data_IF_362154105359
#
_entry.id   IF_362154105359
#
_cell.length_a   1.000
_cell.length_b   1.000
_cell.length_c   1.000
_cell.angle_alpha   90.00
_cell.angle_beta   90.00
_cell.angle_gamma   90.00
#
_symmetry.space_group_name_H-M   'P 1'
#
loop_
_entity.id
_entity.type
_entity.pdbx_description
1 polymer ?
#
# COMPACT_ATOMS: atom_id res chain seq x y z
N UNK A 1 -21.81 31.10 -2.40
CA UNK A 1 -21.59 31.18 -1.35
C UNK A 1 -21.61 30.18 -0.56
N UNK A 2 -20.92 29.89 -0.38
CA UNK A 2 -21.05 28.87 1.30
C UNK A 2 -19.95 28.88 1.81
N UNK A 3 -19.66 28.08 3.22
CA UNK A 3 -18.65 28.37 4.16
C UNK A 3 -17.41 27.74 3.94
N UNK A 4 -16.74 28.11 3.73
CA UNK A 4 -15.33 27.35 3.87
C UNK A 4 -15.40 27.31 5.90
N UNK A 5 -15.21 25.96 6.19
CA UNK A 5 -14.45 26.04 7.63
C UNK A 5 -13.23 25.46 7.25
N UNK A 6 -12.36 26.35 7.57
CA UNK A 6 -10.54 25.88 7.38
C UNK A 6 -10.73 25.23 8.81
N UNK A 7 -10.56 23.87 8.77
CA UNK A 7 -9.80 22.69 10.02
C UNK A 7 -8.51 23.13 9.97
N UNK A 8 -8.42 24.12 11.06
CA UNK A 8 -7.04 24.02 11.41
C UNK A 8 -6.92 22.70 12.51
N UNK A 9 -6.38 21.15 12.11
CA UNK A 9 -5.53 20.18 12.30
C UNK A 9 -4.56 20.86 13.45
N UNK A 10 -4.96 21.32 14.88
CA UNK A 10 -4.38 20.98 15.67
C UNK A 10 -3.67 19.82 15.94
N UNK A 11 -2.47 19.32 16.24
CA UNK A 11 -1.93 18.36 16.55
C UNK A 11 -1.91 17.78 17.86
N UNK A 12 -2.65 17.73 18.61
CA UNK A 12 -3.23 17.60 20.23
C UNK A 12 -3.22 15.71 20.25
N UNK A 13 -1.93 15.49 20.95
CA UNK A 13 -1.37 14.50 21.03
C UNK A 13 -2.57 14.40 22.85
N UNK A 14 -3.25 13.68 22.54
CA UNK A 14 -3.99 13.49 23.83
C UNK A 14 -3.30 11.98 24.80
N UNK A 15 -3.14 12.95 25.96
CA UNK A 15 -1.86 11.75 26.97
C UNK A 15 -3.16 11.13 27.05
N UNK A 16 -2.55 9.72 27.15
CA UNK A 16 -3.08 8.64 27.92
C UNK A 16 -2.48 8.36 29.19
N UNK A 17 -2.39 9.50 30.38
CA UNK A 17 -2.17 9.21 31.55
C UNK A 17 -2.76 7.77 31.76
N UNK A 18 -2.00 7.09 32.04
CA UNK A 18 -1.68 5.97 33.42
C UNK A 18 -0.64 4.51 33.09
N UNK A 19 0.43 4.70 34.02
CA UNK A 19 0.70 3.62 34.80
C UNK A 19 1.85 3.42 35.64
N UNK A 20 2.07 3.77 36.63
CA UNK A 20 2.98 4.21 37.53
C UNK A 20 4.37 3.58 36.88
N UNK A 21 5.74 4.44 37.57
CA UNK A 21 6.84 4.34 37.85
C UNK A 21 7.44 4.35 38.59
N UNK A 22 8.26 2.77 38.34
CA UNK A 22 8.63 2.36 39.46
C UNK A 22 10.53 2.18 38.98
N UNK A 23 11.18 3.02 39.00
CA UNK A 23 12.08 3.51 39.64
C UNK A 23 13.08 1.96 40.19
N UNK A 24 13.96 0.88 39.09
CA UNK A 24 14.72 0.40 40.20
C UNK A 24 16.45 0.55 39.45
N UNK A 25 17.65 0.93 40.43
CA UNK A 25 18.61 1.18 39.64
C UNK A 25 19.46 -0.49 39.10
N UNK A 26 20.47 0.11 37.95
CA UNK A 26 21.20 -0.93 37.87
C UNK A 26 22.44 -0.90 38.96
N UNK A 27 22.59 -2.14 39.16
CA UNK A 27 24.11 -2.15 40.03
C UNK A 27 24.66 -3.77 39.62
N UNK A 28 25.71 -3.63 38.79
CA UNK A 28 26.44 -4.49 38.34
C UNK A 28 26.92 -5.43 40.03
N UNK A 29 27.34 -6.72 39.66
CA UNK A 29 28.31 -7.14 40.28
C UNK A 29 27.66 -8.49 40.66
N UNK A 30 28.15 -9.80 40.02
CA UNK A 30 29.12 -10.75 40.63
C UNK A 30 28.86 -12.52 39.71
N UNK A 31 30.45 -12.91 39.36
CA UNK A 31 30.70 -14.18 39.02
C UNK A 31 29.73 -15.50 40.17
N UNK A 32 29.64 -16.63 39.77
CA UNK A 32 30.05 -17.85 40.71
C UNK A 32 29.92 -18.94 39.44
N UNK A 33 30.63 -20.01 39.48
CA UNK A 33 30.49 -20.98 39.41
C UNK A 33 29.37 -22.06 39.25
N UNK A 34 29.06 -22.77 38.60
CA UNK A 34 28.65 -24.46 39.51
C UNK A 34 27.95 -25.36 38.42
N UNK A 35 28.20 -26.03 37.52
CA UNK A 35 28.18 -27.40 36.83
C UNK A 35 26.57 -27.75 36.53
N UNK A 36 26.42 -28.50 35.04
CA UNK A 36 25.80 -29.32 34.70
C UNK A 36 24.41 -29.74 35.33
N UNK A 37 23.60 -29.79 34.13
CA UNK A 37 22.33 -30.46 33.56
C UNK A 37 21.65 -30.25 32.52
N UNK A 38 21.90 -31.06 31.51
CA UNK A 38 21.36 -30.66 30.55
C UNK A 38 19.65 -31.02 30.58
N UNK A 39 18.91 -29.69 30.24
CA UNK A 39 17.75 -29.69 29.83
C UNK A 39 17.65 -28.89 28.71
N UNK A 40 16.98 -29.78 27.97
CA UNK A 40 16.07 -29.26 26.28
C UNK A 40 15.50 -28.11 26.92
N UNK A 41 16.05 -26.93 26.70
CA UNK A 41 14.95 -25.89 26.94
C UNK A 41 14.90 -25.34 25.63
N UNK A 42 13.77 -24.73 24.97
CA UNK A 42 13.28 -24.46 24.22
C UNK A 42 13.75 -23.03 23.93
N UNK A 43 14.75 -22.43 23.54
CA UNK A 43 15.87 -21.13 23.72
C UNK A 43 15.16 -20.20 22.75
N UNK A 44 13.98 -20.57 22.02
CA UNK A 44 13.30 -19.79 21.18
C UNK A 44 12.15 -18.58 21.66
N UNK A 45 12.47 -18.68 22.77
CA UNK A 45 11.67 -17.59 23.49
C UNK A 45 11.71 -16.61 24.23
N UNK A 46 12.98 -16.16 23.93
CA UNK A 46 13.98 -14.47 24.45
C UNK A 46 13.84 -13.82 23.91
N UNK A 47 13.23 -12.44 24.73
CA UNK A 47 12.92 -11.38 23.74
C UNK A 47 13.62 -10.34 23.05
N UNK A 48 14.96 -11.10 22.21
CA UNK A 48 15.79 -10.08 21.96
C UNK A 48 16.21 -10.36 20.43
N UNK A 49 15.51 -11.28 19.48
CA UNK A 49 16.05 -10.59 18.09
C UNK A 49 14.64 -10.77 17.80
N UNK A 50 14.41 -9.52 16.69
CA UNK A 50 12.99 -9.31 15.79
C UNK A 50 13.04 -10.54 14.88
N UNK A 51 12.87 -11.61 14.39
CA UNK A 51 12.93 -12.54 13.72
C UNK A 51 11.69 -12.89 13.59
N UNK A 52 10.92 -12.88 12.33
CA UNK A 52 9.95 -13.19 11.63
C UNK A 52 9.31 -14.45 11.48
N UNK A 53 8.60 -15.06 11.29
CA UNK A 53 7.56 -16.24 10.62
C UNK A 53 8.09 -16.77 9.76
N UNK A 54 8.71 -18.35 9.61
CA UNK A 54 8.68 -19.22 8.43
C UNK A 54 7.61 -19.51 8.31
N UNK A 55 7.17 -20.02 6.92
CA UNK A 55 5.72 -21.02 6.58
C UNK A 55 6.25 -22.51 7.63
N UNK A 56 6.89 -23.18 7.50
CA UNK A 56 7.41 -24.24 8.52
C UNK A 56 6.90 -24.02 10.29
N UNK A 57 7.33 -23.09 10.52
CA UNK A 57 6.68 -22.35 11.89
C UNK A 57 4.92 -21.81 11.75
N UNK A 58 4.55 -21.43 10.91
CA UNK A 58 3.04 -21.36 10.50
C UNK A 58 2.31 -22.71 10.80
N UNK A 59 2.57 -23.43 9.82
CA UNK A 59 2.24 -24.63 9.89
C UNK A 59 2.21 -25.47 11.33
N UNK A 60 3.59 -25.80 11.96
CA UNK A 60 3.32 -25.77 13.17
C UNK A 60 2.70 -25.21 14.40
N UNK A 61 1.42 -24.20 13.91
CA UNK A 61 0.80 -23.52 14.47
C UNK A 61 1.42 -22.15 15.03
N UNK A 62 1.95 -21.63 14.58
CA UNK A 62 2.71 -20.52 15.56
C UNK A 62 1.95 -19.59 14.32
N UNK A 63 2.01 -18.24 14.98
CA UNK A 63 1.24 -17.19 14.38
C UNK A 63 1.56 -16.27 13.33
N UNK A 64 1.34 -16.30 11.75
CA UNK A 64 1.83 -15.93 11.04
C UNK A 64 2.50 -14.70 11.07
N UNK A 65 1.83 -13.54 12.47
CA UNK A 65 2.60 -12.33 12.37
C UNK A 65 3.78 -12.35 13.79
N UNK A 66 2.94 -13.55 13.89
CA UNK A 66 4.33 -14.21 15.22
C UNK A 66 3.54 -13.53 16.94
N UNK A 67 2.39 -13.40 16.96
CA UNK A 67 1.71 -12.87 18.30
C UNK A 67 1.81 -14.07 18.85
N UNK A 68 2.12 -13.31 19.99
CA UNK A 68 2.32 -14.94 21.17
C UNK A 68 0.79 -14.73 21.77
N UNK A 69 -0.26 -15.50 21.33
CA UNK A 69 -1.45 -15.48 21.86
C UNK A 69 -1.87 -16.20 23.35
N UNK A 70 -1.01 -17.13 23.74
CA UNK A 70 -0.58 -17.49 24.93
C UNK A 70 -0.19 -16.96 25.90
N UNK A 71 0.98 -15.80 25.38
CA UNK A 71 1.23 -15.08 26.94
C UNK A 71 0.41 -13.82 26.81
N UNK A 72 0.02 -13.59 25.62
CA UNK A 72 -1.52 -12.38 25.93
C UNK A 72 -2.38 -12.83 26.62
N UNK A 73 -2.78 -14.17 27.20
CA UNK A 73 -3.78 -15.08 27.66
C UNK A 73 -5.26 -14.70 26.79
N UNK A 74 -4.88 -14.47 25.68
CA UNK A 74 -6.63 -14.20 24.60
C UNK A 74 -5.95 -14.94 23.35
N UNK A 75 -7.34 -15.88 23.04
CA UNK A 75 -6.87 -16.25 21.60
C UNK A 75 -7.28 -15.51 20.71
N UNK A 76 -6.17 -16.24 19.30
CA UNK A 76 -7.03 -15.36 18.19
C UNK A 76 -8.34 -14.98 17.98
N UNK A 77 -9.22 -15.78 18.23
CA UNK A 77 -10.57 -15.49 17.53
C UNK A 77 -11.47 -14.78 18.68
N UNK A 78 -11.12 -14.84 19.62
CA UNK A 78 -11.69 -13.75 20.63
C UNK A 78 -11.01 -12.40 20.15
N UNK A 79 -10.10 -12.08 20.08
CA UNK A 79 -9.06 -10.95 19.57
C UNK A 79 -9.93 -10.63 18.40
N UNK A 80 -10.10 -10.92 17.31
CA UNK A 80 -10.65 -11.21 16.04
C UNK A 80 -12.23 -10.37 16.25
N UNK A 81 -13.15 -11.58 16.99
CA UNK A 81 -14.46 -10.69 17.21
C UNK A 81 -14.42 -9.57 18.09
N UNK A 82 -13.79 -9.16 18.79
CA UNK A 82 -13.55 -7.76 19.51
C UNK A 82 -13.29 -7.22 18.80
N UNK A 83 -12.11 -7.19 17.60
CA UNK A 83 -11.66 -6.39 16.34
C UNK A 83 -12.37 -6.06 15.80
N UNK A 84 -14.03 -6.91 15.27
CA UNK A 84 -14.87 -6.34 14.53
C UNK A 84 -16.25 -5.73 15.22
N UNK A 85 -16.20 -6.12 16.60
CA UNK A 85 -17.10 -5.10 17.43
C UNK A 85 -17.26 -3.33 17.25
N UNK A 86 -15.56 -3.48 17.59
CA UNK A 86 -14.77 -1.83 18.16
C UNK A 86 -14.57 -1.28 16.97
N UNK A 87 -14.17 -2.08 15.40
CA UNK A 87 -13.17 -1.25 14.75
C UNK A 87 -14.67 -0.98 13.63
N UNK A 88 -14.24 0.43 13.30
CA UNK A 88 -15.34 1.07 12.34
C UNK A 88 -14.23 2.06 10.99
N UNK A 89 -14.92 1.63 9.92
CA UNK A 89 -13.92 2.03 8.96
C UNK A 89 -14.35 3.82 8.97
N UNK A 90 -13.56 4.42 8.58
CA UNK A 90 -13.91 6.09 8.04
C UNK A 90 -14.22 6.21 6.50
N UNK A 91 -15.35 6.85 7.13
CA UNK A 91 -16.37 6.89 5.88
C UNK A 91 -16.22 8.89 5.27
N UNK A 92 -15.99 9.09 4.27
CA UNK A 92 -15.96 10.68 3.76
C UNK A 92 -17.82 10.92 3.91
N UNK A 93 -18.60 10.05 3.19
CA UNK A 93 -20.16 10.32 3.05
C UNK A 93 -20.98 9.23 4.12
N UNK A 94 -21.32 10.01 5.11
CA UNK A 94 -22.14 9.01 6.29
C UNK A 94 -22.67 8.13 5.78
N UNK A 95 -22.30 7.12 6.61
CA UNK A 95 -23.56 5.58 6.25
C UNK A 95 -23.06 5.14 5.04
N UNK A 96 -22.24 5.90 3.88
CA UNK A 96 -22.18 5.13 2.50
C UNK A 96 -21.98 3.75 2.61
N UNK A 97 -21.21 2.88 3.21
CA UNK A 97 -20.72 1.47 3.17
C UNK A 97 -21.75 0.59 2.76
N UNK A 98 -23.33 1.56 4.37
CA UNK A 98 -23.86 0.92 4.75
C UNK A 98 -25.43 0.85 3.29
N UNK A 99 -25.47 1.62 2.97
CA UNK A 99 -26.87 2.85 1.70
C UNK A 99 -26.22 2.10 0.81
N UNK A 100 -24.92 1.24 0.08
CA UNK A 100 -24.88 0.39 -1.01
C UNK A 100 -26.24 -0.75 -0.99
N UNK A 101 -26.58 -0.57 -2.10
CA UNK A 101 -27.66 -1.66 -2.40
C UNK A 101 -27.05 -3.07 -2.38
N UNK A 102 -27.87 -4.15 -1.73
CA UNK A 102 -27.18 -4.95 -1.32
C UNK A 102 -27.18 -5.87 -2.56
N UNK A 103 -27.37 -5.68 -3.70
CA UNK A 103 -27.08 -5.88 -5.15
C UNK A 103 -24.88 -6.00 -5.07
N UNK A 104 -24.61 -6.76 -4.31
CA UNK A 104 -22.97 -6.75 -4.51
C UNK A 104 -23.20 -8.54 -4.95
N UNK A 105 -21.97 -8.82 -5.67
CA UNK A 105 -21.62 -10.91 -6.07
C UNK A 105 -21.96 -11.19 -5.04
N UNK A 106 -22.46 -12.51 -4.61
CA UNK A 106 -22.53 -13.31 -3.72
C UNK A 106 -21.31 -13.98 -4.15
N UNK A 107 -20.69 -14.74 -2.68
CA UNK A 107 -19.12 -14.90 -3.00
C UNK A 107 -18.96 -16.02 -2.21
N UNK A 108 -18.23 -17.53 -2.86
CA UNK A 108 -18.11 -18.58 -1.99
C UNK A 108 -16.96 -18.33 -1.26
N UNK A 109 -16.64 -18.21 -0.36
CA UNK A 109 -15.06 -19.19 0.83
C UNK A 109 -14.46 -20.13 0.16
N UNK A 110 -13.56 -20.18 0.33
CA UNK A 110 -12.32 -21.20 -0.45
C UNK A 110 -11.72 -21.14 -1.61
N UNK A 111 -11.48 -20.26 -2.02
CA UNK A 111 -10.04 -19.74 -2.95
C UNK A 111 -8.83 -20.13 -2.33
N UNK A 112 -7.83 -21.12 -2.84
CA UNK A 112 -6.83 -20.90 -2.18
C UNK A 112 -5.74 -21.08 -3.36
N UNK A 113 -5.48 -19.62 -3.56
CA UNK A 113 -4.43 -18.95 -4.81
C UNK A 113 -3.39 -18.41 -4.35
N UNK A 114 -2.96 -18.04 -2.41
CA UNK A 114 -1.42 -18.18 -2.48
C UNK A 114 -1.54 -18.36 -0.93
N UNK A 115 -0.25 -19.29 -0.59
CA UNK A 115 0.26 -19.30 0.58
C UNK A 115 1.20 -18.73 1.72
N UNK A 116 0.82 -18.73 1.86
CA UNK A 116 1.70 -18.30 3.46
C UNK A 116 3.43 -18.62 3.29
N UNK A 117 4.37 -17.73 2.84
CA UNK A 117 5.55 -17.89 2.96
C UNK A 117 6.78 -17.54 3.91
N UNK A 118 6.57 -16.23 4.22
CA UNK A 118 7.14 -15.76 4.79
C UNK A 118 6.77 -14.44 5.60
N UNK A 119 7.07 -14.27 6.97
CA UNK A 119 6.67 -12.77 7.46
C UNK A 119 8.42 -12.06 7.90
N UNK A 120 8.69 -11.25 7.52
CA UNK A 120 9.50 -10.65 8.42
C UNK A 120 9.50 -9.25 9.32
N UNK A 121 9.79 -8.92 10.47
CA UNK A 121 9.36 -8.09 11.11
C UNK A 121 11.07 -7.10 11.07
N UNK A 122 11.56 -7.35 10.70
CA UNK A 122 13.16 -6.33 10.24
C UNK A 122 12.50 -5.40 9.42
N UNK A 123 11.23 -5.21 8.62
CA UNK A 123 11.00 -4.24 8.39
C UNK A 123 10.09 -3.34 8.82
N UNK A 124 9.66 -2.62 8.60
CA UNK A 124 8.90 -1.58 9.71
C UNK A 124 8.00 -0.92 8.77
N UNK A 125 7.14 -1.14 7.67
CA UNK A 125 6.29 -0.02 7.02
C UNK A 125 5.55 0.88 7.81
N UNK A 126 5.24 1.83 7.12
CA UNK A 126 5.03 2.90 8.08
C UNK A 126 3.68 3.76 7.01
N UNK A 127 2.45 3.99 7.81
CA UNK A 127 1.70 4.93 6.91
C UNK A 127 1.46 6.07 8.08
N UNK A 128 1.39 7.59 7.54
CA UNK A 128 1.30 8.82 7.77
C UNK A 128 0.17 9.18 7.71
N UNK A 129 -1.09 8.64 6.84
CA UNK A 129 -2.21 9.51 6.33
C UNK A 129 -2.57 8.00 6.24
N UNK A 130 -4.19 7.65 6.71
CA UNK A 130 -5.02 6.89 7.17
C UNK A 130 -5.91 6.29 5.82
N UNK A 131 -5.35 7.55 4.75
CA UNK A 131 -6.30 6.72 3.33
C UNK A 131 -5.22 6.27 2.42
N UNK A 132 -3.84 6.24 2.18
CA UNK A 132 -2.96 6.83 1.26
C UNK A 132 -2.40 5.28 1.38
N UNK A 133 -2.09 4.28 0.74
CA UNK A 133 -1.97 3.02 1.10
C UNK A 133 -0.92 2.43 0.18
N UNK A 134 -0.18 3.50 -0.87
CA UNK A 134 0.61 2.99 -2.11
C UNK A 134 1.96 3.71 -1.33
N UNK A 135 2.51 2.15 -0.52
CA UNK A 135 3.79 2.46 -0.06
C UNK A 135 4.59 1.34 -0.18
N UNK A 136 3.95 0.10 -0.89
CA UNK A 136 4.68 -1.17 -0.83
C UNK A 136 4.45 -1.55 -2.20
N UNK A 137 5.93 -1.80 -2.97
CA UNK A 137 6.43 -2.09 -4.72
C UNK A 137 6.91 -3.11 -4.68
N UNK A 138 6.52 -4.38 -5.18
CA UNK A 138 7.21 -5.64 -5.49
C UNK A 138 7.77 -5.47 -7.47
N UNK A 139 9.43 -5.35 -7.27
CA UNK A 139 9.49 -5.45 -8.94
C UNK A 139 9.89 -6.51 -9.26
N UNK A 140 10.06 -7.45 -8.47
CA UNK A 140 10.15 -9.14 -8.88
C UNK A 140 9.50 -9.64 -7.69
N UNK A 141 9.49 -11.28 -7.70
CA UNK A 141 9.34 -12.31 -7.00
C UNK A 141 10.25 -12.21 -4.96
N UNK A 142 10.97 -11.33 -5.61
CA UNK A 142 12.06 -11.55 -4.39
C UNK A 142 12.65 -9.78 -4.00
N UNK A 143 11.83 -8.78 -4.66
CA UNK A 143 12.94 -7.43 -4.85
C UNK A 143 11.34 -6.29 -4.44
N UNK A 144 11.23 -6.20 -2.89
CA UNK A 144 10.22 -5.14 -2.91
C UNK A 144 10.93 -3.85 -1.99
N UNK A 145 10.43 -3.04 -2.50
CA UNK A 145 10.52 -1.62 -2.01
C UNK A 145 9.34 -0.79 -1.20
N UNK A 146 9.47 -0.53 0.05
CA UNK A 146 8.71 0.51 0.99
C UNK A 146 9.00 1.20 1.86
N UNK A 147 8.15 1.48 2.28
CA UNK A 147 8.34 3.60 3.22
C UNK A 147 8.48 2.68 4.61
N UNK A 148 9.49 3.03 5.02
CA UNK A 148 10.00 2.98 6.74
C UNK A 148 10.22 3.97 7.24
N UNK A 149 9.68 4.43 7.79
CA UNK A 149 9.73 5.89 8.93
C UNK A 149 9.89 6.49 7.70
N UNK A 150 10.25 7.33 7.55
CA UNK A 150 11.27 8.25 6.33
C UNK A 150 12.70 7.72 5.31
N UNK A 151 12.59 6.46 5.54
CA UNK A 151 13.45 5.72 4.53
C UNK A 151 12.59 5.04 3.51
N UNK A 152 12.48 4.99 2.00
CA UNK A 152 12.82 3.75 1.16
C UNK A 152 13.49 2.68 1.46
N UNK A 153 13.43 1.62 1.71
CA UNK A 153 13.72 0.63 2.10
C UNK A 153 13.54 -0.56 0.98
N UNK A 154 14.81 -1.27 0.52
CA UNK A 154 14.48 -2.24 -0.24
C UNK A 154 14.56 -3.90 0.32
N UNK A 155 13.71 -4.81 -0.02
CA UNK A 155 13.81 -6.19 1.15
C UNK A 155 14.17 -6.83 -0.24
N UNK A 156 15.21 -7.80 0.18
CA UNK A 156 15.06 -9.15 -0.85
C UNK A 156 15.00 -10.18 -0.05
N UNK A 157 13.79 -10.91 -0.52
CA UNK A 157 13.18 -12.03 0.35
C UNK A 157 14.49 -13.71 -0.41
N UNK A 158 14.93 -13.50 -1.29
CA UNK A 158 16.05 -14.31 -1.63
C UNK A 158 17.40 -14.59 -0.78
N UNK A 159 17.88 -12.95 -0.56
CA UNK A 159 19.32 -12.73 0.44
C UNK A 159 18.63 -12.96 1.90
N UNK A 160 17.44 -12.47 2.04
CA UNK A 160 16.94 -11.72 3.61
C UNK A 160 17.92 -10.51 3.82
N UNK A 161 17.68 -9.74 2.90
CA UNK A 161 18.49 -8.38 3.26
C UNK A 161 18.17 -7.28 3.15
N UNK A 162 18.14 -6.29 4.14
CA UNK A 162 17.15 -4.99 3.90
C UNK A 162 18.20 -4.10 3.48
N UNK A 163 18.20 -3.43 2.30
CA UNK A 163 19.07 -2.22 2.14
C UNK A 163 18.13 -0.73 2.28
N UNK A 164 18.76 0.45 2.85
CA UNK A 164 18.16 1.64 2.53
C UNK A 164 18.39 2.20 1.22
N UNK A 165 17.55 2.45 0.41
CA UNK A 165 17.66 3.01 -0.88
C UNK A 165 17.79 4.92 -0.83
N UNK A 166 16.90 5.44 0.39
CA UNK A 166 16.94 6.69 -0.07
C UNK A 166 16.35 7.06 2.10
N UNK A 167 16.71 7.79 2.42
CA UNK A 167 16.35 8.89 3.62
C UNK A 167 16.54 10.41 3.32
N UNK A 168 14.87 10.34 3.77
CA UNK A 168 14.30 11.10 3.73
C UNK A 168 14.36 12.39 4.89
N UNK A 169 14.60 11.75 6.09
CA UNK A 169 14.87 12.45 7.23
C UNK A 169 16.20 13.12 6.61
N UNK A 170 16.96 12.72 6.28
CA UNK A 170 18.00 13.90 5.87
C UNK A 170 18.05 15.00 4.63
N UNK A 171 19.06 15.17 4.25
CA UNK A 171 18.73 16.13 2.94
C UNK A 171 18.81 15.30 1.64
N UNK A 172 18.16 15.37 1.07
CA UNK A 172 17.80 14.67 -0.41
C UNK A 172 17.92 15.91 -1.50
N UNK A 173 19.16 15.71 -2.42
CA UNK A 173 18.99 17.01 -3.24
C UNK A 173 19.38 16.10 -4.77
N UNK A 174 19.32 16.15 -5.88
CA UNK A 174 19.68 15.76 -7.35
C UNK A 174 20.77 15.90 -7.40
N UNK A 175 21.07 15.08 -8.05
CA UNK A 175 22.60 15.03 -8.61
C UNK A 175 23.07 15.55 -9.88
N UNK A 176 21.37 14.75 -10.38
CA UNK A 176 21.17 15.44 -12.20
C UNK A 176 20.56 16.41 -12.43
N UNK A 177 21.35 17.14 -13.54
CA UNK A 177 20.76 18.55 -14.07
C UNK A 177 19.56 17.96 -14.91
N UNK A 178 18.64 18.38 -14.54
CA UNK A 178 17.16 18.80 -15.36
C UNK A 178 16.88 19.57 -14.97
N UNK A 179 15.50 20.38 -16.09
CA UNK A 179 14.90 21.24 -16.52
C UNK A 179 13.93 21.31 -15.47
N UNK A 180 13.43 22.24 -14.34
CA UNK A 180 12.36 22.06 -13.72
C UNK A 180 13.11 21.60 -12.15
N UNK A 181 14.32 21.33 -12.00
CA UNK A 181 14.76 20.24 -10.90
C UNK A 181 15.11 21.30 -9.91
N UNK A 182 14.51 20.90 -8.43
CA UNK A 182 14.82 21.95 -7.03
C UNK A 182 16.91 21.70 -6.86
N UNK A 183 16.91 22.17 -6.91
CA UNK A 183 18.66 21.65 -6.94
C UNK A 183 19.15 22.10 -4.98
N UNK A 184 18.41 22.59 -4.50
CA UNK A 184 18.45 22.91 -2.91
C UNK A 184 17.56 21.96 -2.43
N UNK A 185 17.22 21.09 -3.14
CA UNK A 185 16.68 19.28 -2.55
C UNK A 185 15.60 19.69 -1.81
N UNK A 186 15.36 18.61 -0.53
CA UNK A 186 14.06 18.79 0.20
C UNK A 186 15.03 18.68 1.74
N UNK A 187 14.74 18.55 3.16
CA UNK A 187 14.82 18.35 4.43
C UNK A 187 14.01 17.49 5.05
N UNK A 188 13.86 16.32 5.60
CA UNK A 188 12.31 16.01 6.33
C UNK A 188 11.52 15.64 5.92
N UNK A 189 11.49 15.51 4.18
CA UNK A 189 9.94 14.88 3.60
C UNK A 189 9.44 14.09 4.28
N UNK A 190 8.10 14.30 4.30
CA UNK A 190 7.27 13.11 4.77
C UNK A 190 6.55 12.70 3.44
N UNK A 191 6.82 11.24 3.32
CA UNK A 191 6.54 10.52 1.76
C UNK A 191 4.85 9.91 2.06
N UNK A 192 3.83 10.44 1.10
CA UNK A 192 2.63 10.30 1.00
C UNK A 192 2.32 8.95 -0.01
N UNK A 193 3.15 8.70 -0.71
CA UNK A 193 3.25 7.50 -1.75
C UNK A 193 4.09 7.00 -2.16
N UNK A 194 4.63 6.37 -2.82
CA UNK A 194 5.82 6.08 -3.49
C UNK A 194 4.97 4.74 -4.98
N UNK A 195 5.95 4.70 -5.93
CA UNK A 195 5.96 4.07 -7.32
C UNK A 195 7.32 3.63 -7.19
N UNK A 196 7.62 2.22 -7.86
CA UNK A 196 8.55 1.65 -8.26
C UNK A 196 8.07 0.62 -9.23
N UNK A 197 8.93 0.98 -10.61
CA UNK A 197 8.70 -0.08 -11.93
C UNK A 197 10.10 0.11 -12.38
N UNK A 198 10.35 -1.15 -12.81
CA UNK A 198 11.59 -1.73 -13.31
C UNK A 198 12.98 -0.81 -12.54
N UNK A 199 13.92 0.24 -12.93
CA UNK A 199 14.82 0.89 -12.00
C UNK A 199 14.57 1.98 -12.01
N UNK A 200 12.81 2.65 -12.20
CA UNK A 200 12.58 3.72 -11.50
C UNK A 200 11.92 3.48 -10.48
N UNK A 201 12.21 4.02 -9.42
CA UNK A 201 11.95 4.97 -8.09
C UNK A 201 10.72 6.39 -7.89
N UNK A 202 9.66 6.25 -7.84
CA UNK A 202 10.00 8.00 -7.58
C UNK A 202 8.65 8.05 -6.39
N UNK A 203 8.46 9.00 -5.73
CA UNK A 203 8.09 9.12 -4.37
C UNK A 203 7.46 10.81 -4.02
N UNK A 204 6.29 10.83 -3.71
CA UNK A 204 5.77 11.81 -3.56
C UNK A 204 5.35 12.32 -2.32
N UNK A 205 5.44 13.62 -1.70
CA UNK A 205 5.36 14.45 -0.81
C UNK A 205 4.15 14.78 0.09
N UNK A 206 3.91 15.19 1.37
CA UNK A 206 2.54 15.16 1.65
C UNK A 206 2.48 17.51 1.32
N UNK A 207 3.98 18.08 0.73
CA UNK A 207 3.56 19.53 0.61
C UNK A 207 4.57 19.29 -0.91
N UNK A 208 3.87 18.75 -1.91
CA UNK A 208 3.44 18.85 -3.12
C UNK A 208 5.52 18.16 -3.78
N UNK A 209 6.42 17.86 -2.80
CA UNK A 209 7.41 17.24 -3.15
C UNK A 209 7.51 16.25 -4.14
N UNK A 210 8.04 16.11 -4.92
CA UNK A 210 8.65 14.78 -5.97
C UNK A 210 10.05 14.75 -6.03
N UNK A 211 10.57 13.62 -5.84
CA UNK A 211 11.48 12.53 -5.96
C UNK A 211 11.52 11.42 -6.49
N UNK A 212 12.56 11.62 -7.96
CA UNK A 212 12.79 10.47 -8.93
C UNK A 212 14.04 10.44 -8.28
N UNK A 213 14.03 8.31 -8.80
CA UNK A 213 15.50 7.67 -7.94
C UNK A 213 15.59 6.82 -9.16
N UNK A 214 16.43 6.85 -10.13
CA UNK A 214 17.00 5.85 -11.01
C UNK A 214 18.08 4.90 -10.02
N UNK A 215 17.39 3.41 -9.83
CA UNK A 215 17.98 2.09 -9.11
C UNK A 215 19.04 1.68 -8.78
N UNK A 216 19.14 1.82 -10.57
CA UNK A 216 20.96 1.61 -10.79
C UNK A 216 21.58 2.64 -10.87
N UNK A 217 21.89 3.56 -10.60
CA UNK A 217 22.53 5.07 -10.13
C UNK A 217 22.36 5.30 -9.25
N UNK A 218 23.78 6.20 -8.37
CA UNK A 218 23.93 6.63 -7.32
C UNK A 218 23.21 7.87 -7.56
N UNK A 219 22.71 8.46 -6.32
CA UNK A 219 22.26 9.98 -6.08
C UNK A 219 20.95 9.77 -6.46
N UNK A 220 20.34 11.05 -6.34
CA UNK A 220 18.72 11.35 -6.84
C UNK A 220 18.76 11.92 -8.10
N UNK A 221 17.63 11.13 -9.10
CA UNK A 221 17.85 11.97 -10.53
C UNK A 221 17.24 13.12 -11.06
N UNK A 222 16.05 13.16 -10.13
CA UNK A 222 15.34 14.27 -10.08
C UNK A 222 14.25 14.85 -8.83
N UNK A 223 14.52 16.17 -8.58
CA UNK A 223 13.80 16.63 -7.29
C UNK A 223 12.76 17.49 -7.67
N UNK A 224 11.63 18.09 -7.12
CA UNK A 224 10.38 19.51 -7.92
C UNK A 224 9.62 19.16 -7.05
N UNK A 225 9.24 20.54 -6.68
CA UNK A 225 7.76 21.02 -6.08
C UNK A 225 6.84 21.16 -7.36
N UNK A 226 5.61 19.95 -7.13
CA UNK A 226 4.73 20.26 -8.42
C UNK A 226 3.57 21.21 -8.15
N UNK A 227 3.36 21.51 -6.62
CA UNK A 227 2.56 22.90 -6.46
C UNK A 227 2.38 23.13 -5.21
N UNK A 228 2.55 24.46 -4.89
CA UNK A 228 2.47 25.12 -3.60
C UNK A 228 1.62 25.33 -2.75
N UNK A 229 0.42 24.59 -3.34
CA UNK A 229 -1.24 25.55 -2.95
C UNK A 229 -1.22 24.37 -1.63
N UNK A 230 -2.00 24.93 -0.52
CA UNK A 230 -1.49 24.74 1.09
C UNK A 230 -2.01 22.98 0.94
N UNK A 231 -3.12 22.69 0.65
CA UNK A 231 -3.42 21.27 0.24
C UNK A 231 -2.42 20.33 -0.78
N UNK A 232 -1.61 20.25 -0.83
CA UNK A 232 -0.54 20.16 -1.96
C UNK A 232 -0.15 18.25 -2.10
N UNK A 233 -0.23 17.54 -1.17
CA UNK A 233 -0.23 16.04 -0.71
C UNK A 233 -0.51 15.74 -2.44
N UNK A 234 0.90 14.91 -2.73
CA UNK A 234 1.01 13.76 -3.76
C UNK A 234 0.29 12.39 -3.38
N UNK A 235 -1.05 12.27 -4.05
CA UNK A 235 -1.72 10.99 -3.35
C UNK A 235 -1.32 10.00 -4.16
N UNK A 236 -1.23 9.86 -5.46
CA UNK A 236 -0.44 8.98 -6.24
C UNK A 236 0.57 8.90 -7.07
N UNK A 237 1.10 8.39 -7.60
CA UNK A 237 1.96 7.92 -8.95
C UNK A 237 1.95 6.85 -9.63
N UNK A 238 1.45 6.86 -10.79
CA UNK A 238 1.46 5.74 -11.85
C UNK A 238 2.76 5.60 -12.73
N UNK A 239 3.30 4.47 -12.53
CA UNK A 239 4.69 4.47 -13.99
C UNK A 239 3.99 3.99 -15.29
N UNK A 240 4.28 4.55 -16.46
CA UNK A 240 3.91 3.24 -17.40
C UNK A 240 4.92 3.60 -18.88
N UNK A 241 5.20 2.84 -19.49
CA UNK A 241 5.75 2.80 -20.68
C UNK A 241 4.80 3.55 -22.12
N UNK A 242 5.33 4.24 -22.65
CA UNK A 242 4.59 4.52 -23.90
C UNK A 242 4.56 3.72 -24.96
N UNK A 243 3.54 3.80 -25.92
CA UNK A 243 4.14 2.99 -27.34
C UNK A 243 5.04 3.06 -27.73
N UNK A 244 5.47 4.56 -27.54
CA UNK A 244 7.11 4.29 -28.47
C UNK A 244 8.32 4.19 -27.60
N UNK A 245 7.82 3.47 -26.66
CA UNK A 245 9.50 2.63 -25.87
C UNK A 245 9.36 3.58 -24.78
N UNK A 246 8.87 5.09 -24.71
CA UNK A 246 9.74 5.82 -23.20
C UNK A 246 8.85 5.71 -21.64
N UNK A 247 9.25 5.87 -20.86
CA UNK A 247 9.15 5.86 -19.58
C UNK A 247 8.23 7.07 -19.27
N UNK A 248 7.00 7.04 -18.99
CA UNK A 248 6.42 8.35 -18.36
C UNK A 248 5.68 7.95 -16.83
N UNK A 249 5.82 8.95 -16.10
CA UNK A 249 4.55 8.76 -15.05
C UNK A 249 3.99 9.68 -14.74
N UNK A 250 2.49 9.62 -14.13
CA UNK A 250 1.76 10.55 -13.88
C UNK A 250 1.17 10.27 -12.24
N UNK A 251 1.64 11.90 -11.55
CA UNK A 251 1.42 12.24 -10.30
C UNK A 251 0.06 13.06 -10.10
N UNK A 252 -0.42 12.19 -9.10
CA UNK A 252 -2.27 12.99 -8.61
C UNK A 252 -1.80 13.44 -7.77
N UNK A 253 -2.69 14.80 -7.40
CA UNK A 253 -2.34 15.88 -6.08
C UNK A 253 -3.50 16.24 -5.41
N UNK A 254 -3.64 16.25 -3.90
CA UNK A 254 -4.69 16.91 -3.82
C UNK A 254 -5.05 18.55 -4.22
N UNK A 255 -4.30 18.98 -4.99
CA UNK A 255 -4.60 20.33 -5.65
C UNK A 255 -5.39 20.35 -6.78
N UNK A 256 -6.46 19.12 -6.97
CA UNK A 256 -7.36 19.04 -7.80
C UNK A 256 -6.51 18.81 -9.09
N UNK A 257 -4.69 18.81 -9.53
CA UNK A 257 -4.30 17.97 -10.40
C UNK A 257 -3.42 17.30 -10.72
N UNK A 258 -3.62 16.98 -11.88
CA UNK A 258 -2.33 15.34 -12.42
C UNK A 258 -1.26 16.04 -13.36
N UNK A 259 -0.76 15.51 -13.37
CA UNK A 259 0.94 16.36 -13.57
C UNK A 259 1.93 15.00 -14.95
N UNK A 260 1.77 14.69 -15.77
CA UNK A 260 2.59 13.82 -16.64
C UNK A 260 4.10 14.41 -16.90
N UNK A 261 4.88 13.33 -16.27
CA UNK A 261 6.37 13.75 -16.96
C UNK A 261 6.87 12.52 -17.90
N UNK A 262 7.60 13.26 -18.10
CA UNK A 262 8.85 12.22 -18.96
C UNK A 262 9.76 12.03 -18.34
N UNK A 263 10.72 10.65 -17.77
CA UNK A 263 11.65 10.27 -17.62
C UNK A 263 12.84 10.29 -17.79
N UNK A 264 12.92 10.65 -19.24
CA UNK A 264 14.42 10.97 -19.86
C UNK A 264 14.50 11.96 -19.49
N UNK A 265 14.07 12.95 -19.60
CA UNK A 265 13.91 14.52 -19.56
C UNK A 265 13.75 15.33 -18.44
N UNK A 266 12.45 14.80 -17.67
CA UNK A 266 11.87 14.95 -16.06
C UNK A 266 10.86 16.38 -16.92
N UNK A 267 10.97 16.24 -18.15
CA UNK A 267 9.81 17.71 -18.36
C UNK A 267 8.23 17.29 -18.11
N UNK A 268 7.65 18.43 -17.38
CA UNK A 268 6.16 18.20 -17.35
C UNK A 268 5.66 18.35 -18.80
N UNK A 269 4.73 17.46 -19.36
CA UNK A 269 3.84 17.06 -20.70
C UNK A 269 2.93 17.59 -20.33
N UNK A 270 1.86 16.80 -19.80
CA UNK A 270 0.52 17.12 -19.57
C UNK A 270 0.71 17.66 -18.14
N UNK A 271 -0.46 19.08 -18.19
CA UNK A 271 -1.40 19.27 -16.63
C UNK A 271 -2.99 19.33 -16.65
N UNK A 272 -3.49 18.78 -16.14
CA UNK A 272 -5.12 18.84 -16.12
C UNK A 272 -5.46 18.87 -15.28
N UNK A 273 -6.81 19.67 -14.51
CA UNK A 273 -7.41 20.35 -13.27
C UNK A 273 -8.69 19.55 -13.50
N UNK A 274 -9.09 19.30 -12.28
CA UNK A 274 -10.27 18.48 -12.14
C UNK A 274 -11.08 19.56 -11.05
N UNK A 275 -12.78 19.24 -11.02
CA UNK A 275 -13.12 19.96 -9.95
C UNK A 275 -12.97 19.89 -8.29
N UNK A 276 -12.34 18.60 -8.07
CA UNK A 276 -12.17 18.08 -7.23
C UNK A 276 -10.82 17.75 -6.38
N UNK A 277 -9.99 17.51 -5.30
CA UNK A 277 -8.67 16.70 -5.15
C UNK A 277 -8.86 15.21 -5.98
N UNK A 278 -7.68 15.14 -6.37
CA UNK A 278 -7.68 13.64 -7.34
C UNK A 278 -6.47 12.76 -6.57
N UNK A 279 -7.47 11.93 -5.60
CA UNK A 279 -6.65 10.85 -5.12
C UNK A 279 -6.00 9.71 -5.47
N UNK A 280 -6.52 9.43 -7.01
CA UNK A 280 -5.55 8.26 -7.65
C UNK A 280 -5.95 8.25 -9.22
N UNK A 281 -4.82 8.02 -10.00
CA UNK A 281 -4.75 7.68 -11.48
C UNK A 281 -4.41 6.69 -11.87
N UNK A 282 -4.87 6.06 -12.68
CA UNK A 282 -4.07 4.75 -13.65
C UNK A 282 -4.39 5.19 -15.23
N UNK A 283 -3.40 4.47 -15.58
CA UNK A 283 -3.32 4.97 -17.27
C UNK A 283 -3.89 3.27 -17.65
N UNK A 284 -4.63 3.60 -18.67
CA UNK A 284 -4.51 2.59 -19.64
C UNK A 284 -3.74 1.65 -20.67
N UNK A 285 -3.72 0.63 -20.71
CA UNK A 285 -2.71 -0.03 -21.22
C UNK A 285 -2.39 0.33 -23.04
N UNK A 286 -3.11 0.87 -23.45
CA UNK A 286 -3.00 1.34 -24.52
C UNK A 286 -2.34 3.11 -24.91
N UNK A 287 -2.49 3.44 -23.48
CA UNK A 287 -2.21 4.93 -23.48
C UNK A 287 -2.95 6.05 -23.97
N UNK A 288 -4.10 5.21 -24.40
CA UNK A 288 -5.10 6.72 -24.42
C UNK A 288 -6.09 7.16 -23.30
N UNK A 289 -6.11 6.44 -22.34
CA UNK A 289 -7.05 6.78 -21.46
C UNK A 289 -6.56 6.80 -19.78
N UNK A 290 -7.21 8.07 -19.14
CA UNK A 290 -6.93 7.92 -17.86
C UNK A 290 -7.99 7.64 -17.17
N UNK A 291 -7.49 6.71 -15.83
CA UNK A 291 -9.05 7.11 -14.91
C UNK A 291 -8.87 7.33 -13.70
N UNK A 292 -9.62 8.67 -13.55
CA UNK A 292 -9.21 9.69 -12.30
C UNK A 292 -10.37 9.56 -11.09
N UNK A 293 -9.82 9.07 -10.56
CA UNK A 293 -10.56 9.32 -8.79
C UNK A 293 -10.33 10.13 -7.87
N UNK A 294 -10.85 10.63 -7.03
CA UNK A 294 -10.60 11.52 -6.12
C UNK A 294 -11.90 11.73 -5.08
N UNK A 295 -12.18 13.18 -4.77
CA UNK A 295 -12.98 13.55 -3.82
C UNK A 295 -14.20 13.84 -3.97
N UNK A 296 -14.75 12.82 -4.83
CA UNK A 296 -15.73 12.63 -5.62
C UNK A 296 -16.48 11.56 -5.68
N UNK A 297 -18.06 11.51 -5.81
CA UNK A 297 -18.58 10.23 -6.18
C UNK A 297 -18.34 9.37 -7.45
N UNK A 298 -18.35 10.10 -8.41
CA UNK A 298 -17.98 9.47 -9.49
C UNK A 298 -16.45 9.91 -10.00
N UNK A 299 -16.29 9.08 -10.14
CA UNK A 299 -14.48 8.44 -11.12
C UNK A 299 -14.94 9.39 -12.41
N UNK A 300 -13.88 9.91 -13.14
CA UNK A 300 -14.04 9.83 -14.83
C UNK A 300 -12.90 9.15 -15.53
N UNK A 301 -13.58 8.59 -16.79
CA UNK A 301 -12.93 8.33 -17.68
C UNK A 301 -12.01 9.17 -19.01
N UNK A 302 -10.67 9.65 -18.58
CA UNK A 302 -9.92 10.98 -19.63
C UNK A 302 -9.27 10.78 -20.37
N UNK A 303 -9.53 11.38 -21.46
CA UNK A 303 -8.37 11.21 -22.88
C UNK A 303 -7.61 12.07 -22.37
N UNK A 304 -6.05 11.03 -22.47
CA UNK A 304 -4.39 11.17 -22.01
C UNK A 304 -4.34 12.31 -22.62
N UNK A 305 -4.44 12.31 -23.67
CA UNK A 305 -3.55 13.48 -24.52
C UNK A 305 -4.40 14.73 -24.37
N UNK A 306 -5.23 14.82 -24.42
CA UNK A 306 -6.71 16.30 -24.17
C UNK A 306 -6.71 16.83 -22.87
N UNK A 307 -6.72 16.04 -22.17
CA UNK A 307 -7.49 16.41 -20.83
C UNK A 307 -8.92 16.05 -20.39
N UNK A 308 -9.80 15.46 -21.99
CA UNK A 308 -11.31 15.66 -21.61
C UNK A 308 -11.65 15.35 -21.23
N UNK A 309 -12.76 14.99 -20.50
CA UNK A 309 -13.82 13.75 -19.79
C UNK A 309 -14.20 12.93 -21.42
N UNK A 310 -14.09 12.03 -21.10
CA UNK A 310 -14.85 10.81 -21.75
C UNK A 310 -16.40 10.11 -21.67
N UNK A 311 -16.12 10.10 -20.27
CA UNK A 311 -17.30 9.65 -19.61
C UNK A 311 -17.15 9.56 -17.69
N UNK A 312 -18.29 10.16 -17.46
CA UNK A 312 -18.04 9.93 -15.84
C UNK A 312 -18.57 8.26 -15.33
N UNK A 313 -18.15 8.09 -14.39
CA UNK A 313 -18.33 6.71 -13.84
C UNK A 313 -19.51 6.57 -12.50
N UNK A 314 -20.38 6.40 -12.36
CA UNK A 314 -21.60 6.95 -11.82
C UNK A 314 -22.10 5.72 -10.81
N UNK A 315 -21.83 5.72 -9.77
CA UNK A 315 -22.85 5.08 -8.60
C UNK A 315 -21.89 4.60 -7.59
N UNK A 316 -20.48 4.83 -6.74
CA UNK A 316 -19.67 4.81 -5.88
C UNK A 316 -20.85 6.17 -4.63
N UNK A 317 -21.16 5.58 -3.74
CA UNK A 317 -20.95 5.99 -2.53
C UNK A 317 -20.70 6.92 -2.05
N UNK A 318 -19.08 6.70 -2.09
CA UNK A 318 -18.02 7.75 -1.11
C UNK A 318 -16.95 7.76 -2.24
N UNK A 319 -15.81 8.49 -1.98
CA UNK A 319 -14.46 8.56 -2.34
C UNK A 319 -13.80 7.41 -2.55
N UNK A 320 -13.08 7.74 -4.07
CA UNK A 320 -12.35 6.59 -4.70
C UNK A 320 -10.69 7.18 -4.21
N UNK A 321 -10.35 5.88 -3.59
CA UNK A 321 -8.85 6.29 -3.12
C UNK A 321 -7.97 4.78 -4.17
N UNK A 322 -8.35 4.42 -5.17
CA UNK A 322 -7.45 3.49 -5.95
C UNK A 322 -7.79 3.46 -7.21
N UNK A 323 -7.30 2.85 -8.28
CA UNK A 323 -8.09 2.33 -9.48
C UNK A 323 -7.42 1.51 -10.22
N UNK A 324 -7.30 0.57 -11.28
CA UNK A 324 -6.48 -0.19 -11.70
C UNK A 324 -6.89 -0.88 -13.24
N UNK A 325 -6.16 -0.98 -14.55
CA UNK A 325 -6.52 -1.48 -15.38
C UNK A 325 -6.00 -2.67 -15.63
N UNK A 326 -7.16 -3.65 -15.99
CA UNK A 326 -6.82 -4.80 -16.98
C UNK A 326 -6.02 -5.06 -17.88
N UNK A 327 -4.91 -5.57 -17.93
CA UNK A 327 -3.97 -5.64 -19.44
C UNK A 327 -4.79 -6.16 -20.28
N UNK A 328 -6.07 -6.53 -20.58
CA UNK A 328 -6.95 -6.41 -21.57
C UNK A 328 -7.54 -4.94 -22.15
N UNK A 329 -6.92 -4.17 -21.31
CA UNK A 329 -7.87 -2.65 -21.90
C UNK A 329 -9.13 -2.58 -22.12
N UNK A 330 -9.56 -3.39 -21.70
CA UNK A 330 -11.45 -3.33 -21.41
C UNK A 330 -11.86 -2.88 -20.07
N UNK A 331 -11.17 -3.60 -19.33
CA UNK A 331 -11.65 -3.97 -18.11
C UNK A 331 -11.05 -3.52 -16.97
N UNK A 332 -11.74 -2.62 -16.19
CA UNK A 332 -11.24 -1.62 -15.10
C UNK A 332 -11.57 -1.51 -13.77
N UNK A 333 -11.02 -1.24 -12.70
CA UNK A 333 -11.23 -1.33 -11.66
C UNK A 333 -11.11 -0.19 -10.60
N UNK A 334 -12.33 0.13 -9.05
CA UNK A 334 -12.24 1.29 -8.64
C UNK A 334 -12.31 0.87 -7.55
N UNK A 335 -11.40 1.44 -6.27
CA UNK A 335 -11.72 0.83 -4.73
C UNK A 335 -11.84 2.06 -4.11
N UNK A 336 -13.18 2.06 -3.28
CA UNK A 336 -14.15 2.94 -2.55
C UNK A 336 -14.15 2.65 -1.18
N UNK A 337 -14.54 4.04 -0.36
CA UNK A 337 -14.64 4.20 0.92
C UNK A 337 -15.97 3.68 1.07
N UNK A 338 -17.09 3.37 0.32
CA UNK A 338 -18.19 2.77 0.24
C UNK A 338 -17.70 1.22 0.66
N UNK A 339 -17.13 1.04 1.16
CA UNK A 339 -16.24 -0.60 1.05
C UNK A 339 -16.36 -1.62 0.28
N UNK A 340 -16.50 -0.70 -1.14
CA UNK A 340 -16.90 -1.67 -2.54
C UNK A 340 -15.54 -1.58 -3.57
N UNK A 341 -15.46 -2.48 -4.75
CA UNK A 341 -14.50 -2.92 -5.60
C UNK A 341 -15.33 -2.80 -6.62
N UNK A 342 -15.63 -2.02 -7.66
CA UNK A 342 -16.60 -1.77 -8.91
C UNK A 342 -15.92 -2.26 -9.80
N UNK A 343 -15.62 -3.16 -10.47
CA UNK A 343 -15.63 -3.56 -12.13
C UNK A 343 -16.11 -2.97 -13.44
N UNK A 344 -15.43 -2.30 -14.08
CA UNK A 344 -15.94 -1.22 -14.96
C UNK A 344 -15.86 -2.16 -16.28
N UNK A 345 -16.58 -2.16 -17.64
CA UNK A 345 -16.17 -2.57 -18.76
C UNK A 345 -16.19 -1.22 -19.67
N UNK A 346 -15.22 -0.86 -20.40
CA UNK A 346 -14.99 0.58 -21.36
C UNK A 346 -16.31 0.48 -22.26
N UNK A 347 -16.50 -0.71 -22.68
CA UNK A 347 -17.65 -0.98 -23.79
C UNK A 347 -19.19 -0.66 -23.19
N UNK A 348 -19.33 -0.94 -22.01
CA UNK A 348 -20.86 -0.47 -21.12
C UNK A 348 -20.52 0.11 -20.00
N UNK A 349 -20.30 1.47 -19.93
CA UNK A 349 -20.06 2.12 -18.93
C UNK A 349 -20.80 2.95 -17.84
N UNK A 350 -22.31 2.75 -18.29
CA UNK A 350 -23.63 2.92 -17.94
C UNK A 350 -24.16 2.24 -16.72
N UNK A 351 -23.26 1.18 -16.27
CA UNK A 351 -23.03 0.94 -14.47
C UNK A 351 -22.09 -0.36 -14.46
N UNK A 352 -21.39 -0.85 -13.76
CA UNK A 352 -20.03 -1.38 -13.05
C UNK A 352 -20.76 -3.10 -13.58
N UNK A 353 -19.74 -3.84 -14.11
CA UNK A 353 -20.21 -5.53 -14.45
C UNK A 353 -20.03 -5.98 -13.33
N UNK A 354 -19.51 -5.41 -11.98
CA UNK A 354 -19.18 -6.43 -11.16
C UNK A 354 -19.28 -5.50 -10.00
N UNK A 355 -20.01 -5.78 -8.59
CA UNK A 355 -19.40 -5.13 -7.55
C UNK A 355 -19.17 -5.91 -6.53
N UNK A 356 -18.30 -5.66 -5.57
CA UNK A 356 -17.27 -6.66 -4.71
C UNK A 356 -17.33 -5.99 -3.24
N UNK A 357 -17.90 -6.01 -2.24
CA UNK A 357 -17.51 -5.73 -0.67
C UNK A 357 -16.18 -6.07 -0.06
N UNK A 358 -15.44 -5.49 -0.71
CA UNK A 358 -13.44 -5.97 -0.22
C UNK A 358 -12.40 -4.63 -0.07
N UNK A 359 -12.80 -3.24 -0.17
CA UNK A 359 -12.64 -2.29 0.50
C UNK A 359 -12.22 -1.94 1.66
N UNK A 360 -11.31 -2.69 2.44
CA UNK A 360 -10.99 -2.52 3.47
C UNK A 360 -9.56 -2.38 4.12
N UNK A 361 -9.10 -1.19 5.07
CA UNK A 361 -7.75 -0.34 5.18
C UNK A 361 -7.40 -1.49 6.36
N UNK A 362 -7.92 -2.37 6.35
CA UNK A 362 -6.95 -2.94 7.74
C UNK A 362 -7.53 -4.40 7.74
N UNK A 363 -6.60 -5.69 8.28
CA UNK A 363 -6.86 -6.78 8.72
C UNK A 363 -7.20 -8.25 7.84
N UNK A 364 -7.67 -7.71 6.76
CA UNK A 364 -7.74 -8.40 5.48
C UNK A 364 -7.06 -7.75 4.14
N UNK A 365 -7.06 -9.11 3.30
CA UNK A 365 -6.51 -8.46 1.58
C UNK A 365 -7.38 -9.98 1.54
N UNK A 366 -8.62 -9.73 0.37
CA UNK A 366 -9.21 -10.49 -0.61
C UNK A 366 -9.16 -10.84 -1.86
N UNK A 367 -8.87 -12.32 -1.90
CA UNK A 367 -8.60 -12.39 -3.56
C UNK A 367 -9.31 -13.07 -4.39
N UNK A 368 -9.34 -12.86 -5.53
CA UNK A 368 -10.70 -13.50 -6.65
C UNK A 368 -10.09 -13.82 -8.07
N UNK A 369 -11.26 -15.04 -7.65
CA UNK A 369 -10.24 -15.33 -9.76
C UNK A 369 -11.58 -14.77 -10.36
N UNK A 370 -10.54 -13.96 -11.36
CA UNK A 370 -11.06 -13.67 -13.02
C UNK A 370 -11.98 -14.63 -13.52
N UNK A 371 -11.03 -15.95 -13.07
CA UNK A 371 -12.10 -17.11 -14.13
C UNK A 371 -13.03 -17.68 -13.62
N UNK A 372 -13.28 -17.70 -12.18
CA UNK A 372 -14.52 -17.79 -11.73
C UNK A 372 -15.39 -17.04 -11.79
N UNK A 373 -15.14 -16.01 -12.66
CA UNK A 373 -16.45 -14.78 -12.56
C UNK A 373 -16.50 -14.11 -11.07
N UNK A 374 -15.40 -13.80 -10.01
CA UNK A 374 -15.33 -13.40 -9.29
C UNK A 374 -16.04 -13.89 -7.65
N UNK A 375 -16.57 -15.05 -7.85
CA UNK A 375 -17.52 -16.35 -7.19
C UNK A 375 -16.83 -16.72 -6.43
N UNK A 376 -15.10 -17.12 -6.59
CA UNK A 376 -14.57 -17.63 -5.39
C UNK A 376 -13.48 -16.82 -4.72
N UNK A 377 -13.72 -16.50 -3.52
CA UNK A 377 -12.63 -15.82 -2.78
C UNK A 377 -11.80 -16.49 -1.94
N UNK A 378 -10.36 -16.13 -2.02
CA UNK A 378 -9.83 -16.38 -0.57
C UNK A 378 -9.58 -15.37 0.41
N UNK A 379 -9.61 -15.44 1.34
CA UNK A 379 -9.13 -14.16 2.50
C UNK A 379 -8.19 -14.65 3.05
N UNK A 380 -6.98 -13.73 3.45
CA UNK A 380 -5.97 -13.22 4.02
C UNK A 380 -6.40 -12.83 4.92
N UNK A 381 -6.33 -13.38 6.53
CA UNK A 381 -6.68 -12.67 7.87
C UNK A 381 -5.33 -12.54 9.07
N UNK A 382 -5.19 -10.82 8.82
CA UNK A 382 -3.99 -10.92 9.67
C UNK A 382 -4.87 -9.42 10.71
N UNK A 383 -3.79 -9.31 11.56
CA UNK A 383 -4.21 -7.52 12.18
C UNK A 383 -3.12 -6.48 11.74
N UNK A 384 -3.75 -5.11 11.92
CA UNK A 384 -3.21 -4.23 11.57
C UNK A 384 -3.55 -3.66 10.39
N UNK A 385 -3.12 -2.09 10.01
CA UNK A 385 -3.36 -1.32 9.16
C UNK A 385 -2.85 -1.89 8.04
N UNK A 386 -3.03 -1.91 6.58
CA UNK A 386 -2.17 -1.94 5.30
C UNK A 386 -1.76 -0.68 5.16
N UNK A 387 -0.35 -1.13 4.99
CA UNK A 387 0.59 -0.22 4.21
C UNK A 387 0.62 0.04 2.90
N UNK A 388 0.08 -1.16 1.96
CA UNK A 388 0.45 -1.45 0.77
C UNK A 388 0.30 -2.73 0.20
N UNK A 389 -0.21 -3.51 -0.80
CA UNK A 389 -0.18 -4.58 -1.21
C UNK A 389 0.30 -4.80 -2.32
N UNK A 390 1.21 -5.80 -3.09
CA UNK A 390 1.65 -5.42 -4.31
C UNK A 390 2.13 -6.95 -4.29
N UNK A 391 1.53 -7.12 -5.88
CA UNK A 391 2.19 -8.75 -6.55
C UNK A 391 3.43 -7.98 -7.33
N UNK A 392 4.02 -9.51 -7.50
CA UNK A 392 5.49 -9.39 -8.28
C UNK A 392 4.89 -9.18 -9.49
N UNK A 393 5.72 -8.96 -10.75
CA UNK A 393 5.15 -8.36 -12.09
C UNK A 393 4.63 -9.62 -12.63
N UNK A 394 5.02 -10.71 -12.27
CA UNK A 394 5.19 -12.34 -12.68
C UNK A 394 3.61 -13.11 -11.51
N UNK A 395 3.11 -12.56 -10.71
CA UNK A 395 1.67 -12.97 -9.91
C UNK A 395 2.27 -13.90 -9.24
N UNK A 396 4.09 -14.37 -8.86
CA UNK A 396 4.23 -15.83 -8.51
C UNK A 396 4.56 -15.31 -7.22
N UNK A 397 4.41 -14.01 -6.41
CA UNK A 397 3.97 -13.87 -4.89
C UNK A 397 3.62 -12.34 -4.69
N UNK A 398 2.90 -12.37 -3.28
CA UNK A 398 2.12 -11.41 -3.15
C UNK A 398 2.90 -10.86 -1.38
N UNK A 399 3.02 -9.56 -1.68
CA UNK A 399 3.84 -8.84 -0.56
C UNK A 399 2.53 -8.31 0.26
N UNK A 400 2.13 -8.08 1.40
CA UNK A 400 1.65 -7.15 2.07
C UNK A 400 2.29 -6.41 3.30
N UNK A 401 2.11 -5.11 3.20
CA UNK A 401 3.37 -4.46 4.49
C UNK A 401 1.72 -4.34 5.25
N UNK A 402 2.24 -4.67 6.58
CA UNK A 402 1.46 -4.33 7.78
C UNK A 402 1.82 -2.92 8.38
N UNK A 403 0.75 -2.06 9.22
CA UNK A 403 1.55 -0.74 9.41
C UNK A 403 0.65 -1.37 11.37
N UNK A 404 1.81 -1.50 12.18
CA UNK A 404 1.19 -1.92 13.65
C UNK A 404 2.22 -1.55 14.15
N UNK A 405 1.89 -0.82 16.23
CA UNK A 405 3.24 -0.20 16.86
C UNK A 405 4.34 -1.55 17.60
N UNK A 406 3.30 -2.88 17.22
CA UNK A 406 4.30 -4.19 17.58
C UNK A 406 4.10 -4.80 16.54
N UNK A 407 3.83 -4.90 16.28
CA UNK A 407 3.73 -6.19 15.00
C UNK A 407 3.99 -6.11 13.70
N UNK A 408 4.27 -4.76 13.21
CA UNK A 408 4.63 -3.78 11.88
C UNK A 408 5.75 -5.02 11.19
N UNK A 409 5.37 -6.03 9.79
CA UNK A 409 5.86 -6.46 9.35
C UNK A 409 5.57 -6.57 7.91
N UNK A 410 6.58 -7.32 7.33
CA UNK A 410 6.34 -7.28 5.51
C UNK A 410 5.39 -9.11 5.92
N UNK A 411 4.20 -9.56 4.74
CA UNK A 411 3.95 -10.61 4.73
C UNK A 411 4.28 -11.04 3.61
N UNK A 412 4.44 -12.14 2.97
CA UNK A 412 4.99 -12.61 1.83
C UNK A 412 4.32 -13.88 1.56
N UNK A 413 3.39 -14.14 0.35
CA UNK A 413 2.62 -15.13 0.43
C UNK A 413 3.39 -15.68 -1.08
N UNK A 414 3.13 -16.78 -1.51
CA UNK A 414 3.60 -17.20 -3.49
C UNK A 414 2.42 -18.03 -3.63
N UNK A 415 2.27 -17.80 -4.83
CA UNK A 415 1.42 -18.53 -5.76
C UNK A 415 1.53 -20.12 -5.78
N UNK A 416 0.11 -20.40 -5.35
CA UNK A 416 -0.16 -22.18 -5.82
C UNK A 416 -0.54 -22.26 -7.03
N UNK A 417 0.39 -23.06 -7.45
CA UNK A 417 0.70 -24.32 -8.71
C UNK A 417 -0.21 -25.80 -8.10
N UNK A 418 -1.46 -25.81 -9.32
CA UNK A 418 -2.07 -26.83 -9.06
C UNK A 418 -1.08 -27.93 -9.62
N UNK A 419 0.01 -28.47 -9.14
CA UNK A 419 0.39 -29.50 -10.08
C UNK A 419 -0.15 -30.67 -10.18
N UNK A 420 -1.23 -30.97 -11.06
CA UNK A 420 -1.87 -32.09 -11.38
C UNK A 420 -1.31 -33.81 -11.38
N UNK A 421 -0.04 -33.46 -11.75
CA UNK A 421 0.96 -34.88 -11.65
C UNK A 421 1.29 -34.71 -10.89
N UNK A 422 1.60 -34.27 -9.66
CA UNK A 422 2.40 -34.92 -8.03
C UNK A 422 0.85 -34.94 -7.76
N UNK A 423 -0.21 -33.89 -7.37
CA UNK A 423 -2.06 -34.49 -6.86
C UNK A 423 -2.14 -35.64 -7.30
N UNK A 424 -1.79 -36.48 -8.05
CA UNK A 424 -2.59 -38.09 -8.72
C UNK A 424 -1.78 -38.96 -8.65
N UNK A 425 -0.68 -38.86 -7.50
CA UNK A 425 0.15 -39.56 -6.62
C UNK A 425 -0.24 -39.77 -5.44
N UNK A 426 -1.00 -38.70 -4.45
CA UNK A 426 -1.67 -39.00 -3.57
C UNK A 426 -2.85 -39.20 -3.38
#
# INVERSE_FOLDING_TARGET
MSLYMADDFDYTTEEDEDMANVGGDITDEDNFYGSDGEAIFDDDDLPSKKRGTSAAQARRGRDIQGIPWRRLNITRDNYRKTRLEHYKNYENVSSSGELIDKKYKQMEKGGNYYEFHHNTRLVNPTVLHFQLRNLVWATSKHDVYLMSHYSVMHWSSLSHKLSKILDFQGHVAPVEKHPGSLIEGFTQTQISTLAVKENLMVAGGFLGELTCKRLDRKGVSFCSRMTYDENSITNSIDIFNTLSGGVHFVASNNDSGIREYDVETFQLLNHFRFPWPVNHTSMSPDCKLIMVVGDHLDGLLVDSRSGKTFSPLVGHLDYSFASAWHPDGYTFATGNQDKTCRMWDIRNLSSPTTVLKVAEPADFVHIYSTKADYKKRQEIDFFGEISGVSLSPDDESLFIGVWDRTYASLLQYNRRHACSYLDSFM
#
